data_IF_952492541975
#
_entry.id   IF_952492541975
#
_cell.length_a   1.000
_cell.length_b   1.000
_cell.length_c   1.000
_cell.angle_alpha   90.00
_cell.angle_beta   90.00
_cell.angle_gamma   90.00
#
_symmetry.space_group_name_H-M   'P 1'
#
loop_
_entity.id
_entity.type
_entity.pdbx_description
1 polymer ?
#
# COMPACT_ATOMS: atom_id res chain seq x y z
N UNK A 1 9.37 2.85 -15.20
CA UNK A 1 9.28 2.91 -13.52
C UNK A 1 7.82 2.92 -13.44
N UNK A 2 7.11 2.52 -11.98
CA UNK A 2 5.67 2.53 -12.07
C UNK A 2 5.26 3.88 -11.42
N UNK A 3 3.91 3.81 -11.40
CA UNK A 3 3.38 4.88 -10.97
C UNK A 3 2.08 4.73 -9.93
N UNK A 4 2.12 5.50 -8.76
CA UNK A 4 1.63 5.30 -8.08
C UNK A 4 0.02 6.54 -7.68
N UNK A 5 -0.83 5.88 -8.14
CA UNK A 5 -2.25 6.90 -7.81
C UNK A 5 -2.58 6.40 -6.53
N UNK A 6 -3.25 7.27 -5.66
CA UNK A 6 -3.42 7.27 -4.72
C UNK A 6 -5.31 7.88 -4.64
N UNK A 7 -6.19 7.02 -4.01
CA UNK A 7 -7.82 7.17 -4.09
C UNK A 7 -7.53 8.25 -2.90
N UNK A 8 -8.87 9.36 -3.81
CA UNK A 8 -8.83 10.37 -2.66
C UNK A 8 -8.92 10.77 -1.25
N UNK A 9 -9.76 9.51 -0.74
CA UNK A 9 -9.89 8.58 0.69
C UNK A 9 -8.39 8.32 1.63
N UNK A 10 -7.61 8.25 0.46
CA UNK A 10 -6.15 8.22 1.18
C UNK A 10 -5.53 9.25 2.22
N UNK A 11 -5.94 10.37 1.14
CA UNK A 11 -5.46 11.83 1.43
C UNK A 11 -6.03 12.40 3.37
N UNK A 12 -7.50 11.47 2.84
CA UNK A 12 -8.10 11.90 4.47
C UNK A 12 -7.48 11.03 5.80
N UNK A 13 -7.46 9.70 5.02
CA UNK A 13 -6.87 8.66 6.05
C UNK A 13 -5.74 9.44 6.52
N UNK A 14 -4.31 9.65 6.01
CA UNK A 14 -3.48 10.23 6.08
C UNK A 14 -3.27 11.66 7.20
N UNK A 15 -4.08 12.59 7.00
CA UNK A 15 -4.78 13.44 7.20
C UNK A 15 -4.89 13.59 9.11
N UNK A 16 -5.32 12.03 9.31
CA UNK A 16 -5.95 12.19 10.78
C UNK A 16 -4.97 11.72 12.07
N UNK A 17 -4.75 11.06 12.95
CA UNK A 17 -4.21 10.99 14.09
C UNK A 17 -3.62 9.42 13.15
N UNK A 18 -2.32 9.40 12.71
CA UNK A 18 -1.69 8.91 11.85
C UNK A 18 -0.27 8.60 12.82
N UNK A 19 0.70 7.51 13.42
CA UNK A 19 1.80 7.57 13.95
C UNK A 19 2.67 7.92 13.25
N UNK A 20 3.82 8.54 13.43
CA UNK A 20 5.33 9.39 12.27
C UNK A 20 5.83 8.14 11.79
N UNK A 21 5.88 6.74 12.53
CA UNK A 21 6.71 5.99 12.07
C UNK A 21 5.63 5.56 11.28
N UNK A 22 4.54 5.14 10.75
CA UNK A 22 3.40 4.93 9.69
C UNK A 22 2.96 5.37 8.62
N UNK A 23 3.36 6.77 8.65
CA UNK A 23 3.84 8.21 7.77
C UNK A 23 5.36 7.71 6.86
N UNK A 24 6.10 7.31 7.35
CA UNK A 24 7.61 7.45 7.17
C UNK A 24 7.57 6.02 6.55
N UNK A 25 6.86 4.98 7.30
CA UNK A 25 7.05 3.31 6.40
C UNK A 25 5.76 3.78 5.22
N UNK A 26 4.81 4.39 4.98
CA UNK A 26 4.34 4.41 3.74
C UNK A 26 5.37 4.98 2.47
N UNK A 27 5.99 6.10 3.03
CA UNK A 27 6.68 6.95 2.10
C UNK A 27 7.67 6.04 1.64
N UNK A 28 8.31 5.07 2.37
CA UNK A 28 9.29 3.91 2.04
C UNK A 28 8.69 3.33 1.07
N UNK A 29 7.37 2.59 1.49
CA UNK A 29 6.24 1.31 0.37
C UNK A 29 6.20 1.98 -0.74
N UNK A 30 5.76 3.62 -0.97
CA UNK A 30 5.79 3.79 -2.19
C UNK A 30 7.23 4.30 -2.97
N UNK A 31 8.42 4.28 -2.26
CA UNK A 31 9.53 4.72 -2.69
C UNK A 31 9.25 3.24 -3.39
N UNK A 32 9.51 2.15 -2.56
CA UNK A 32 10.22 0.61 -3.13
C UNK A 32 9.00 0.46 -4.60
N UNK A 33 8.05 0.34 -4.17
CA UNK A 33 6.75 0.46 -5.22
C UNK A 33 7.22 1.27 -6.58
N UNK A 34 7.37 2.12 -6.67
CA UNK A 34 7.80 3.13 -7.82
C UNK A 34 9.09 2.50 -8.74
N UNK A 35 9.84 2.06 -7.59
CA UNK A 35 11.27 1.81 -8.26
C UNK A 35 11.35 0.36 -8.62
N UNK A 36 10.88 -0.68 -7.92
CA UNK A 36 10.32 -1.79 -7.98
C UNK A 36 9.08 -2.83 -8.65
N UNK A 37 8.47 -1.75 -8.11
CA UNK A 37 6.86 -2.70 -8.84
C UNK A 37 5.91 -3.32 -7.82
N UNK A 38 5.26 -4.19 -7.58
CA UNK A 38 5.09 -5.41 -6.88
C UNK A 38 5.92 -6.38 -6.30
N UNK A 39 6.46 -6.71 -7.14
CA UNK A 39 7.71 -7.58 -6.68
C UNK A 39 8.84 -7.19 -6.16
N UNK A 40 9.07 -6.12 -6.17
CA UNK A 40 9.58 -4.84 -4.48
C UNK A 40 9.37 -4.80 -3.66
N UNK A 41 7.84 -4.82 -3.46
CA UNK A 41 6.92 -4.78 -2.40
C UNK A 41 6.89 -6.32 -1.31
N UNK A 42 6.55 -7.50 -2.25
CA UNK A 42 6.73 -8.67 -2.00
C UNK A 42 8.11 -8.97 -1.65
N UNK A 43 8.98 -8.37 -1.77
CA UNK A 43 10.11 -9.50 -1.47
C UNK A 43 10.66 -8.53 -0.02
N UNK A 44 10.02 -7.99 0.49
CA UNK A 44 10.49 -7.41 1.84
C UNK A 44 9.26 -7.94 2.81
N UNK A 45 10.15 -8.71 3.48
CA UNK A 45 9.20 -9.66 4.62
C UNK A 45 8.43 -8.91 5.77
N UNK A 46 9.37 -7.72 6.03
CA UNK A 46 8.07 -6.84 6.90
C UNK A 46 7.05 -5.97 6.20
N UNK A 47 6.91 -6.30 5.06
CA UNK A 47 5.12 -5.85 4.58
C UNK A 47 4.22 -6.77 4.61
N UNK A 48 5.00 -8.10 5.03
CA UNK A 48 3.84 -9.27 5.07
C UNK A 48 3.18 -9.07 3.66
N UNK A 49 3.29 -8.35 2.46
CA UNK A 49 2.55 -8.50 1.07
C UNK A 49 1.63 -9.75 0.68
N UNK A 50 0.29 -9.68 0.80
CA UNK A 50 -0.62 -10.78 1.01
C UNK A 50 -1.69 -10.12 -0.26
N UNK A 51 -2.35 -11.59 -1.42
CA UNK A 51 -3.42 -10.83 -2.22
C UNK A 51 -4.81 -11.22 -1.23
N UNK A 52 -5.53 -10.55 -1.17
CA UNK A 52 -6.73 -10.27 -0.31
C UNK A 52 -8.05 -11.22 -0.95
N UNK A 53 -8.86 -11.38 -0.03
CA UNK A 53 -10.45 -12.12 -0.93
C UNK A 53 -11.45 -11.47 -0.47
N UNK A 54 -12.50 -12.24 -0.55
CA UNK A 54 -14.32 -11.82 -0.26
C UNK A 54 -13.93 -10.25 -1.44
N UNK A 55 -14.63 -9.27 -0.91
CA UNK A 55 -14.89 -7.85 -1.17
C UNK A 55 -13.81 -7.22 -1.66
N UNK A 56 -11.94 -7.74 -1.27
CA UNK A 56 -11.19 -7.20 -1.27
C UNK A 56 -10.23 -8.22 -2.52
N UNK A 57 -11.36 -9.20 -3.57
CA UNK A 57 -10.42 -9.87 -4.03
C UNK A 57 -10.14 -8.84 -5.66
N UNK A 58 -8.88 -9.51 -5.51
CA UNK A 58 -8.56 -8.43 -6.77
C UNK A 58 -7.26 -7.50 -6.10
N UNK A 59 -7.11 -7.51 -4.85
CA UNK A 59 -6.43 -6.46 -4.35
C UNK A 59 -5.79 -6.96 -3.16
N UNK A 60 -4.43 -6.25 -3.14
CA UNK A 60 -3.45 -6.90 -2.16
C UNK A 60 -3.32 -5.94 -0.75
N UNK A 61 -2.82 -6.43 0.29
CA UNK A 61 -2.59 -5.68 1.58
C UNK A 61 -0.76 -5.99 1.57
N UNK A 62 -0.36 -4.67 2.14
CA UNK A 62 1.10 -4.77 2.58
C UNK A 62 1.02 -3.87 4.41
N UNK A 63 1.52 -4.43 5.11
CA UNK A 63 1.71 -4.02 6.46
C UNK A 63 2.63 -2.89 6.39
N UNK A 64 2.44 -1.92 7.34
CA UNK A 64 3.10 -0.79 7.91
C UNK A 64 3.24 -0.84 9.26
N UNK A 65 2.70 -1.59 9.92
CA UNK A 65 2.99 -1.75 11.71
C UNK A 65 2.59 -2.72 11.81
N UNK A 66 2.21 -2.87 13.68
CA UNK A 66 1.14 -3.69 13.87
C UNK A 66 -0.31 -4.00 13.71
N UNK A 67 -1.05 -2.50 13.30
CA UNK A 67 -2.11 -2.30 12.76
C UNK A 67 -2.61 -1.31 11.51
N UNK A 68 -1.75 -1.40 11.09
CA UNK A 68 -1.91 -0.23 9.62
C UNK A 68 -1.28 -1.07 8.50
N UNK A 69 -2.43 -1.11 8.01
CA UNK A 69 -1.74 -1.63 6.21
C UNK A 69 -2.42 -0.52 5.05
N UNK A 70 -1.67 -1.13 3.93
CA UNK A 70 -2.10 -0.38 2.77
C UNK A 70 -3.14 -1.28 1.86
N UNK A 71 -4.11 -1.02 1.12
CA UNK A 71 -4.68 -2.08 0.21
C UNK A 71 -4.44 -1.09 -0.93
N UNK A 72 -3.82 -2.15 -1.85
CA UNK A 72 -3.74 -1.39 -3.37
C UNK A 72 -4.18 -2.52 -4.25
N UNK A 73 -4.46 -2.07 -5.14
CA UNK A 73 -4.29 -2.82 -6.94
C UNK A 73 -3.26 -2.73 -8.15
N UNK A 74 -2.92 -4.02 -8.65
CA UNK A 74 -2.05 -3.31 -9.77
C UNK A 74 -2.26 -3.79 -10.93
N UNK A 75 -2.60 -2.61 -12.05
CA UNK A 75 -2.90 -2.87 -13.38
C UNK A 75 -0.68 -2.94 -13.34
N UNK A 76 -0.79 -3.83 -14.53
CA UNK A 76 0.73 -4.35 -14.65
C UNK A 76 0.89 -3.88 -15.93
N UNK A 77 0.05 -4.08 -16.77
CA UNK A 77 0.06 -3.59 -18.45
C UNK A 77 0.29 -1.92 -18.68
N UNK A 78 0.22 -0.99 -17.63
CA UNK A 78 0.38 0.05 -17.80
C UNK A 78 1.24 0.74 -16.41
N UNK A 79 1.91 -0.36 -15.81
CA UNK A 79 3.04 -0.26 -14.85
C UNK A 79 2.48 0.62 -13.53
N UNK A 80 0.99 0.58 -13.21
CA UNK A 80 0.14 1.22 -12.18
C UNK A 80 -0.40 0.60 -11.46
N UNK A 81 0.21 1.45 -10.12
CA UNK A 81 -0.64 0.96 -8.80
C UNK A 81 -1.40 1.47 -7.88
N UNK A 82 -2.55 0.92 -7.51
CA UNK A 82 -3.34 2.07 -7.36
C UNK A 82 -3.80 1.69 -5.75
N UNK A 83 -3.71 2.83 -5.10
CA UNK A 83 -3.69 2.74 -3.32
C UNK A 83 -4.81 2.96 -3.25
N UNK A 84 -5.80 2.37 -2.60
CA UNK A 84 -7.03 2.23 -2.24
C UNK A 84 -7.36 2.86 -0.66
N UNK A 85 -6.53 2.51 0.11
CA UNK A 85 -6.71 2.71 1.44
C UNK A 85 -5.48 1.74 2.25
N UNK A 86 -5.23 3.29 3.49
CA UNK A 86 -4.33 3.24 3.79
C UNK A 86 -5.14 3.39 5.25
N UNK A 87 -4.75 2.52 5.80
CA UNK A 87 -6.38 2.31 7.79
C UNK A 87 -5.56 1.54 8.67
N UNK A 88 -5.83 1.37 9.86
CA UNK A 88 -5.66 0.63 10.84
C UNK A 88 -6.46 -0.69 10.16
N UNK A 89 -5.37 -1.74 10.67
CA UNK A 89 -6.23 -3.35 11.05
C UNK A 89 -6.90 -3.77 11.75
N UNK A 90 -8.22 -4.09 11.90
CA UNK A 90 -9.08 -4.35 13.01
C UNK A 90 -8.69 -5.44 13.66
#
# INVERSE_FOLDING_TARGET
MWRIEEHRRVDKQLSGRVPIEILKRYEKWKDIARLSGPQGIRAIKGFNDEALSGEWKGHRSSRLGLQWRVIYSVMADVLLIQVVQVTPHD
#
